data_IF_743785692047
#
_entry.id   IF_743785692047
#
_cell.length_a   1.000
_cell.length_b   1.000
_cell.length_c   1.000
_cell.angle_alpha   90.00
_cell.angle_beta   90.00
_cell.angle_gamma   90.00
#
_symmetry.space_group_name_H-M   'P 1'
#
loop_
_entity.id
_entity.type
_entity.pdbx_description
1 polymer ?
#
# COMPACT_ATOMS: atom_id res chain seq x y z
N UNK A 1 -4.16 -9.47 -11.64
CA UNK A 1 -4.12 -10.86 -11.61
C UNK A 1 -3.33 -11.45 -12.48
N UNK A 2 -3.18 -11.12 -13.12
CA UNK A 2 -2.11 -11.12 -14.71
C UNK A 2 -0.66 -10.84 -14.48
N UNK A 3 0.38 -11.56 -14.86
CA UNK A 3 1.85 -11.45 -15.09
C UNK A 3 1.77 -9.44 -16.10
N UNK A 4 2.80 -9.25 -15.93
CA UNK A 4 3.13 -7.92 -17.28
C UNK A 4 2.89 -8.31 -18.50
N UNK A 5 3.56 -9.07 -18.65
CA UNK A 5 3.63 -9.26 -19.99
C UNK A 5 2.85 -10.87 -20.51
N UNK A 6 1.86 -11.45 -19.72
CA UNK A 6 1.36 -12.75 -19.55
C UNK A 6 2.30 -13.75 -19.44
N UNK A 7 3.75 -14.08 -19.31
CA UNK A 7 4.59 -14.72 -18.57
C UNK A 7 3.84 -16.06 -17.90
N UNK A 8 3.82 -17.32 -18.20
CA UNK A 8 3.59 -18.33 -16.92
C UNK A 8 3.94 -17.48 -15.83
N UNK A 9 2.98 -17.85 -14.73
CA UNK A 9 3.03 -17.60 -13.56
C UNK A 9 3.29 -18.74 -12.70
N UNK A 10 4.56 -18.40 -12.20
CA UNK A 10 5.58 -19.60 -11.14
C UNK A 10 6.32 -19.91 -12.03
N UNK A 11 8.19 -20.43 -11.18
CA UNK A 11 9.05 -20.64 -11.45
C UNK A 11 9.71 -19.60 -12.67
N UNK A 12 9.26 -18.96 -13.05
CA UNK A 12 9.57 -18.19 -13.97
C UNK A 12 10.87 -17.41 -14.58
N UNK A 13 11.44 -18.17 -15.12
CA UNK A 13 13.50 -17.79 -14.76
C UNK A 13 13.38 -17.66 -16.50
N UNK A 14 14.23 -16.53 -16.72
CA UNK A 14 14.75 -16.29 -17.83
C UNK A 14 13.35 -15.07 -18.60
N UNK A 15 14.24 -14.08 -19.14
CA UNK A 15 13.23 -13.35 -20.17
C UNK A 15 12.71 -13.91 -21.38
N UNK A 16 14.04 -14.62 -21.60
CA UNK A 16 13.36 -15.72 -23.00
C UNK A 16 13.15 -17.02 -22.70
N UNK A 17 13.02 -17.46 -22.32
CA UNK A 17 13.02 -18.93 -21.85
C UNK A 17 11.68 -18.89 -21.08
N UNK A 18 11.41 -18.20 -20.04
CA UNK A 18 10.03 -18.01 -19.55
C UNK A 18 8.96 -18.15 -20.41
N UNK A 19 7.83 -19.11 -21.22
CA UNK A 19 7.08 -19.29 -22.04
C UNK A 19 6.08 -17.52 -21.52
N UNK A 20 5.68 -17.19 -23.03
CA UNK A 20 4.05 -16.48 -22.91
C UNK A 20 3.20 -17.18 -23.11
N UNK A 21 1.88 -17.03 -22.21
CA UNK A 21 1.01 -17.83 -22.23
C UNK A 21 -0.41 -17.29 -22.68
N UNK A 22 -1.62 -17.74 -22.96
CA UNK A 22 -2.68 -17.27 -23.79
C UNK A 22 -3.85 -17.27 -23.22
N UNK A 23 -3.54 -18.92 -21.61
CA UNK A 23 -5.05 -19.28 -21.04
C UNK A 23 -4.51 -18.46 -19.29
N UNK A 24 -4.98 -18.57 -18.46
CA UNK A 24 -5.14 -18.35 -17.00
C UNK A 24 -3.94 -18.47 -16.40
N UNK A 25 -3.01 -19.15 -17.14
CA UNK A 25 -1.42 -19.91 -16.95
C UNK A 25 -0.68 -18.61 -16.32
N UNK A 26 -1.22 -17.23 -17.23
CA UNK A 26 -0.21 -16.16 -16.66
C UNK A 26 -1.01 -15.46 -15.52
N UNK A 27 -1.92 -16.00 -14.89
CA UNK A 27 -3.08 -15.62 -13.47
C UNK A 27 -2.15 -15.82 -12.50
N UNK A 28 -1.67 -15.01 -12.02
CA UNK A 28 -1.30 -15.24 -10.65
C UNK A 28 -2.55 -15.05 -9.42
N UNK A 29 -3.40 -14.18 -9.89
CA UNK A 29 -4.76 -14.39 -9.07
C UNK A 29 -4.97 -13.62 -7.68
N UNK A 30 -3.37 -12.32 -7.49
CA UNK A 30 -3.56 -11.38 -6.65
C UNK A 30 -4.09 -9.83 -7.38
N UNK A 31 -4.63 -8.75 -6.85
CA UNK A 31 -4.17 -7.66 -7.01
C UNK A 31 -2.86 -7.06 -7.40
N UNK A 32 -2.31 -6.92 -8.58
CA UNK A 32 -0.53 -6.38 -7.98
C UNK A 32 -0.72 -5.10 -8.28
N UNK A 33 0.41 -4.47 -8.32
CA UNK A 33 0.48 -3.18 -8.48
C UNK A 33 0.05 -2.24 -9.37
N UNK A 34 -0.81 -2.94 -10.98
CA UNK A 34 -1.81 -2.11 -11.33
C UNK A 34 -1.53 -2.81 -12.76
N UNK A 35 -2.54 -2.38 -13.48
CA UNK A 35 -2.58 -2.78 -15.13
C UNK A 35 -2.50 -1.35 -15.44
N UNK A 36 -2.07 -1.60 -17.13
CA UNK A 36 -1.58 -0.26 -18.01
C UNK A 36 -1.75 -0.83 -19.23
N UNK A 37 -2.53 -0.16 -20.26
CA UNK A 37 -2.93 0.03 -21.49
C UNK A 37 -2.70 1.03 -22.29
N UNK A 38 -2.64 1.02 -23.09
CA UNK A 38 -2.86 1.83 -24.74
C UNK A 38 -2.82 1.96 -26.24
N UNK A 39 -2.59 2.56 -27.13
CA UNK A 39 -2.56 2.35 -28.55
C UNK A 39 -2.22 3.71 -29.20
N UNK A 40 -2.01 3.86 -30.44
CA UNK A 40 -2.10 4.60 -31.45
C UNK A 40 -3.55 5.61 -31.78
N UNK A 41 -2.99 6.21 -32.02
CA UNK A 41 -4.06 7.74 -32.42
C UNK A 41 -4.16 7.78 -33.67
N UNK A 42 -3.31 6.98 -34.78
CA UNK A 42 -3.01 7.20 -35.96
C UNK A 42 -3.71 5.83 -36.60
N UNK A 43 -3.91 6.12 -38.00
CA UNK A 43 -5.39 5.09 -39.28
C UNK A 43 -4.34 3.93 -39.22
N UNK A 44 -3.42 3.27 -38.95
CA UNK A 44 -2.66 2.29 -39.05
C UNK A 44 -2.01 1.64 -37.63
N UNK A 45 -3.15 1.85 -36.79
CA UNK A 45 -2.92 2.03 -35.18
C UNK A 45 -2.66 0.83 -34.49
N UNK A 46 -2.08 0.52 -33.51
CA UNK A 46 -1.67 -0.51 -32.66
C UNK A 46 -2.04 -0.35 -31.15
N UNK A 47 -2.30 -1.67 -30.38
CA UNK A 47 -2.75 -1.10 -28.58
C UNK A 47 -2.23 -2.66 -27.99
N UNK A 48 -1.97 -2.11 -26.91
CA UNK A 48 -1.25 -2.90 -25.92
C UNK A 48 -2.15 -3.08 -24.42
N UNK A 49 -2.06 -4.06 -23.71
CA UNK A 49 -2.53 -4.24 -22.30
C UNK A 49 -1.23 -4.62 -21.99
N UNK A 50 -0.65 -4.40 -20.41
CA UNK A 50 -0.11 -4.77 -19.54
C UNK A 50 -0.79 -5.30 -18.41
N UNK A 51 -0.69 -6.57 -17.54
CA UNK A 51 -0.47 -7.21 -16.11
C UNK A 51 0.27 -5.91 -15.55
N UNK A 52 0.82 -7.13 -13.84
CA UNK A 52 1.50 -6.46 -13.56
C UNK A 52 2.59 -7.85 -12.75
N UNK A 53 3.89 -8.21 -12.83
CA UNK A 53 4.07 -9.18 -12.48
C UNK A 53 4.23 -9.35 -10.64
N UNK A 54 4.31 -8.03 -10.16
CA UNK A 54 4.53 -7.30 -8.48
C UNK A 54 3.14 -7.26 -8.04
N UNK A 55 3.00 -8.16 -6.85
CA UNK A 55 1.98 -8.65 -5.60
C UNK A 55 2.30 -8.02 -4.33
N UNK A 56 1.72 -7.07 -3.71
CA UNK A 56 1.72 -6.31 -2.42
C UNK A 56 0.59 -6.52 -1.69
N UNK A 57 1.15 -6.90 -0.44
CA UNK A 57 -0.12 -7.41 0.45
C UNK A 57 -1.29 -6.33 0.71
N UNK A 58 -0.81 -4.60 0.24
CA UNK A 58 -1.00 -3.83 0.79
C UNK A 58 -2.51 -3.55 0.29
N UNK A 59 -2.11 -4.29 -1.28
CA UNK A 59 -3.45 -4.03 -2.47
C UNK A 59 -4.42 -5.04 -2.03
N UNK A 60 -4.52 -5.88 -1.40
CA UNK A 60 -4.94 -7.37 -1.77
C UNK A 60 -6.39 -6.62 -0.83
N UNK A 61 -7.69 -7.37 -1.48
CA UNK A 61 -9.13 -6.61 -1.04
C UNK A 61 -10.31 -7.90 -0.84
N UNK A 62 -10.16 -8.64 0.25
CA UNK A 62 -10.84 -9.77 0.29
C UNK A 62 -12.60 -9.43 1.08
N UNK A 63 -12.74 -7.61 0.69
CA UNK A 63 -14.22 -7.23 1.05
C UNK A 63 -14.75 -7.27 -0.33
N UNK A 64 -13.88 -6.34 -1.13
CA UNK A 64 -14.43 -6.56 -2.71
C UNK A 64 -14.48 -7.65 -3.37
N UNK A 65 -13.15 -9.13 -3.69
CA UNK A 65 -13.50 -9.96 -3.67
C UNK A 65 -15.26 -10.81 -3.48
N UNK A 66 -15.09 -10.41 -2.39
CA UNK A 66 -16.33 -11.11 -1.29
C UNK A 66 -17.59 -10.92 -2.28
N UNK A 67 -17.82 -9.14 -2.20
CA UNK A 67 -19.08 -8.57 -2.98
C UNK A 67 -19.24 -8.72 -4.36
N UNK A 68 -17.90 -8.80 -5.29
CA UNK A 68 -17.96 -9.61 -6.32
C UNK A 68 -18.57 -10.83 -6.62
N UNK A 69 -18.44 -11.75 -5.71
CA UNK A 69 -18.81 -12.26 -5.89
C UNK A 69 -20.32 -13.30 -5.17
N UNK A 70 -21.04 -12.27 -3.84
CA UNK A 70 -21.62 -12.96 -3.28
C UNK A 70 -23.17 -11.75 -3.28
N UNK A 71 -22.43 -10.69 -3.85
CA UNK A 71 -23.47 -9.18 -4.14
C UNK A 71 -24.38 -9.40 -5.50
N UNK A 72 -25.61 -9.51 -6.25
CA UNK A 72 -26.07 -9.42 -7.30
C UNK A 72 -25.92 -8.14 -7.86
N UNK A 73 -26.07 -6.98 -6.99
CA UNK A 73 -25.59 -6.10 -7.75
C UNK A 73 -24.21 -5.63 -8.15
N UNK A 74 -23.26 -6.19 -7.45
CA UNK A 74 -22.22 -6.36 -8.21
C UNK A 74 -21.29 -7.10 -8.64
N UNK A 75 -22.02 -8.51 -9.47
CA UNK A 75 -21.49 -9.68 -10.04
C UNK A 75 -20.99 -9.23 -11.27
N UNK A 76 -19.74 -9.42 -11.20
CA UNK A 76 -18.92 -9.15 -13.14
C UNK A 76 -19.78 -10.46 -13.90
N UNK A 77 -20.72 -9.45 -15.18
CA UNK A 77 -20.79 -10.21 -16.25
C UNK A 77 -20.21 -11.12 -17.00
N UNK A 78 -18.45 -10.95 -16.98
CA UNK A 78 -18.34 -11.72 -17.90
C UNK A 78 -17.93 -13.20 -17.71
N UNK A 79 -17.43 -14.42 -18.25
CA UNK A 79 -17.82 -15.29 -18.49
C UNK A 79 -17.33 -16.12 -17.54
N UNK A 80 -16.15 -16.11 -17.71
CA UNK A 80 -15.15 -16.82 -16.22
C UNK A 80 -15.20 -16.05 -15.04
N UNK A 81 -15.61 -14.70 -14.75
CA UNK A 81 -15.14 -13.80 -13.97
C UNK A 81 -15.44 -14.24 -12.57
N UNK A 82 -16.55 -14.96 -12.01
CA UNK A 82 -17.13 -15.33 -10.92
C UNK A 82 -16.09 -16.44 -10.34
N UNK A 83 -15.51 -17.47 -11.37
CA UNK A 83 -14.40 -18.45 -11.43
C UNK A 83 -13.29 -17.49 -10.49
N UNK A 84 -12.88 -16.72 -11.48
CA UNK A 84 -11.71 -15.53 -11.15
C UNK A 84 -11.60 -15.22 -9.67
N UNK A 85 -13.00 -14.47 -9.60
CA UNK A 85 -12.88 -14.07 -8.17
C UNK A 85 -12.49 -15.01 -7.09
N UNK A 86 -13.54 -16.23 -7.40
CA UNK A 86 -13.29 -17.60 -6.19
C UNK A 86 -11.57 -17.36 -5.96
N UNK A 87 -10.50 -17.75 -6.89
CA UNK A 87 -9.49 -17.69 -7.32
C UNK A 87 -8.74 -16.89 -6.45
N UNK A 88 -8.73 -15.31 -7.06
CA UNK A 88 -8.81 -14.57 -6.41
C UNK A 88 -8.79 -14.20 -4.72
N UNK A 89 -10.28 -14.59 -3.99
CA UNK A 89 -10.22 -14.82 -3.11
C UNK A 89 -9.16 -15.21 -2.09
N UNK A 90 -9.32 -16.87 -2.36
CA UNK A 90 -8.66 -17.86 -1.59
C UNK A 90 -6.77 -17.33 -2.13
N UNK A 91 -6.56 -16.93 -3.06
CA UNK A 91 -5.11 -16.76 -3.26
C UNK A 91 -4.35 -15.36 -2.44
N UNK A 92 -5.47 -14.54 -2.21
CA UNK A 92 -5.37 -13.35 -1.36
C UNK A 92 -5.19 -14.29 -0.04
N UNK A 93 -5.77 -14.55 0.62
CA UNK A 93 -5.84 -15.50 1.93
C UNK A 93 -4.40 -16.26 2.14
N UNK A 94 -4.36 -16.75 1.67
CA UNK A 94 -3.16 -17.80 1.04
C UNK A 94 -1.74 -16.90 1.22
N UNK A 95 -1.81 -15.39 0.48
CA UNK A 95 -0.63 -14.43 0.31
C UNK A 95 -0.39 -14.03 1.64
N UNK A 96 -1.97 -13.78 2.45
CA UNK A 96 -1.59 -13.03 4.18
C UNK A 96 -0.85 -14.16 4.85
N UNK A 97 -1.54 -15.25 4.81
CA UNK A 97 -0.59 -16.00 5.85
C UNK A 97 0.66 -16.71 5.87
N UNK A 98 1.10 -16.81 4.16
CA UNK A 98 2.36 -16.77 3.82
C UNK A 98 3.40 -15.12 4.12
N UNK A 99 2.94 -14.30 4.34
CA UNK A 99 3.81 -13.21 4.42
C UNK A 99 3.35 -12.58 5.90
N UNK A 100 2.29 -13.04 6.10
CA UNK A 100 2.28 -12.75 7.94
C UNK A 100 3.66 -13.37 8.92
N UNK A 101 4.39 -12.22 9.71
CA UNK A 101 5.58 -12.44 10.31
C UNK A 101 4.90 -13.16 11.77
N UNK A 102 6.02 -13.74 12.29
CA UNK A 102 6.05 -14.57 13.72
C UNK A 102 5.27 -13.25 14.78
N UNK A 103 5.47 -12.31 14.63
CA UNK A 103 5.25 -11.29 15.40
C UNK A 103 4.00 -10.57 14.97
N UNK A 104 3.48 -10.79 13.77
CA UNK A 104 2.10 -10.73 13.07
C UNK A 104 1.76 -9.79 12.12
N UNK A 105 2.72 -8.93 12.07
CA UNK A 105 2.93 -8.29 10.37
C UNK A 105 2.70 -9.00 9.66
N UNK A 106 2.30 -8.32 8.73
CA UNK A 106 2.20 -8.41 6.78
C UNK A 106 4.21 -8.21 6.15
N UNK A 107 4.95 -9.24 6.16
CA UNK A 107 5.69 -8.76 4.92
C UNK A 107 5.53 -8.64 3.54
N UNK A 108 6.73 -7.64 2.80
CA UNK A 108 6.04 -7.29 1.39
C UNK A 108 5.23 -8.01 0.24
N UNK A 109 5.65 -8.88 -0.12
CA UNK A 109 5.00 -9.12 -1.23
C UNK A 109 5.80 -10.42 -2.18
N UNK A 110 5.28 -10.48 -3.74
CA UNK A 110 5.78 -11.60 -4.00
C UNK A 110 6.35 -10.80 -5.40
N UNK A 111 6.73 -11.61 -6.61
CA UNK A 111 7.06 -11.19 -8.00
C UNK A 111 7.13 -12.51 -8.62
N UNK A 112 6.47 -12.08 -9.95
CA UNK A 112 6.56 -13.32 -10.65
C UNK A 112 7.96 -12.82 -11.74
N UNK A 113 8.60 -11.84 -11.59
CA UNK A 113 9.41 -11.50 -12.64
C UNK A 113 10.85 -10.57 -11.56
N UNK A 114 11.54 -11.96 -11.03
CA UNK A 114 12.92 -11.24 -10.09
C UNK A 114 13.78 -10.37 -11.03
N UNK A 115 14.01 -9.41 -10.25
CA UNK A 115 14.36 -8.02 -10.39
C UNK A 115 14.12 -6.97 -11.83
N UNK A 116 12.37 -7.36 -12.02
CA UNK A 116 12.23 -6.89 -13.26
C UNK A 116 12.57 -7.19 -14.24
N UNK A 117 12.72 -8.62 -14.73
CA UNK A 117 13.51 -9.32 -15.75
C UNK A 117 13.33 -10.57 -15.69
N UNK A 118 13.08 -10.97 -15.19
CA UNK A 118 12.65 -12.46 -15.24
C UNK A 118 14.17 -13.16 -14.93
N UNK A 119 15.21 -12.66 -14.23
CA UNK A 119 16.11 -12.95 -13.57
C UNK A 119 16.27 -14.29 -12.62
N UNK A 120 17.28 -15.04 -13.04
CA UNK A 120 16.97 -16.32 -11.86
C UNK A 120 17.46 -15.75 -10.45
N UNK A 121 16.29 -16.07 -9.65
CA UNK A 121 17.09 -15.79 -7.91
C UNK A 121 17.55 -16.70 -7.27
N UNK A 122 18.64 -16.15 -6.44
CA UNK A 122 19.31 -16.89 -5.00
C UNK A 122 18.79 -17.87 -4.95
N UNK A 123 19.27 -19.45 -4.36
CA UNK A 123 18.23 -20.47 -3.93
C UNK A 123 17.29 -20.32 -3.07
N UNK A 124 17.66 -19.68 -1.72
CA UNK A 124 17.14 -19.32 -0.76
C UNK A 124 15.55 -18.84 -1.18
N UNK A 125 15.51 -17.94 -2.51
CA UNK A 125 14.37 -17.26 -2.53
C UNK A 125 13.06 -18.72 -3.44
N UNK A 126 14.00 -19.45 -4.25
CA UNK A 126 13.19 -20.37 -4.76
C UNK A 126 12.61 -21.62 -3.50
N UNK A 127 13.30 -21.90 -2.65
CA UNK A 127 12.83 -22.67 -1.61
C UNK A 127 11.55 -22.14 -0.41
N UNK A 128 11.19 -20.97 -0.93
CA UNK A 128 10.55 -20.09 0.04
C UNK A 128 9.53 -19.29 -0.54
N UNK A 129 9.36 -20.05 -2.43
CA UNK A 129 8.52 -18.99 -3.10
C UNK A 129 7.22 -19.60 -2.91
N UNK A 130 6.35 -18.66 -3.45
CA UNK A 130 5.01 -18.71 -3.22
C UNK A 130 3.94 -18.86 -4.28
N UNK A 131 3.85 -19.81 -4.91
CA UNK A 131 3.01 -20.55 -6.11
C UNK A 131 4.35 -20.59 -6.93
N UNK A 132 5.77 -20.57 -6.97
CA UNK A 132 6.28 -20.22 -8.07
C UNK A 132 6.85 -18.78 -8.21
N UNK A 133 6.27 -17.92 -7.56
CA UNK A 133 6.49 -16.27 -7.42
C UNK A 133 7.16 -16.03 -6.34
N UNK A 134 8.44 -15.00 -6.25
CA UNK A 134 9.38 -15.40 -5.36
C UNK A 134 9.42 -13.76 -4.21
N UNK A 135 9.81 -13.57 -3.24
CA UNK A 135 9.33 -12.84 -2.42
C UNK A 135 10.10 -11.39 -2.89
N UNK A 136 9.65 -10.36 -2.48
CA UNK A 136 9.84 -9.53 -2.71
C UNK A 136 9.60 -8.22 -1.80
N UNK A 137 11.11 -7.69 -1.52
CA UNK A 137 11.24 -6.40 -0.23
C UNK A 137 10.78 -5.15 -0.10
N UNK A 138 10.42 -5.29 -1.68
CA UNK A 138 10.19 -3.68 -2.04
C UNK A 138 9.35 -3.72 -3.06
N UNK A 139 8.20 -4.27 -3.27
CA UNK A 139 6.96 -4.20 -4.45
C UNK A 139 7.30 -2.88 -5.04
N UNK A 140 7.22 -2.85 -6.51
CA UNK A 140 6.92 -1.57 -6.87
C UNK A 140 8.13 -0.84 -7.29
N UNK A 141 8.71 0.12 -6.31
CA UNK A 141 9.96 0.95 -6.79
C UNK A 141 10.85 0.76 -4.99
N UNK A 142 11.88 0.89 -5.19
CA UNK A 142 13.04 0.55 -4.49
C UNK A 142 12.94 1.80 -3.30
N UNK A 143 12.72 1.38 -1.66
CA UNK A 143 12.24 1.86 -0.70
C UNK A 143 10.29 1.99 -0.28
N UNK A 144 9.63 1.13 -1.27
CA UNK A 144 8.13 1.23 -1.12
C UNK A 144 7.59 0.69 -0.01
N UNK A 145 8.52 -0.06 0.92
CA UNK A 145 7.67 -0.78 1.72
C UNK A 145 8.29 -0.41 3.67
N UNK A 146 8.81 0.64 3.48
CA UNK A 146 9.18 1.16 5.38
C UNK A 146 7.61 1.50 5.53
N UNK A 147 6.52 2.22 4.67
CA UNK A 147 5.66 2.70 5.30
C UNK A 147 4.74 1.62 5.89
N UNK A 148 4.54 2.13 7.78
CA UNK A 148 3.45 1.41 8.42
C UNK A 148 2.12 1.51 7.71
N UNK A 149 1.52 2.23 7.44
CA UNK A 149 0.30 2.72 6.55
C UNK A 149 -0.42 1.71 5.66
N UNK A 150 0.22 0.95 5.47
CA UNK A 150 -0.01 -0.39 4.53
C UNK A 150 -0.93 -1.41 5.31
N UNK A 151 -0.66 -1.63 6.47
CA UNK A 151 -0.76 -2.43 7.51
C UNK A 151 -1.64 -2.10 7.96
N UNK A 152 -2.56 -1.03 8.42
CA UNK A 152 -4.08 -0.80 8.62
C UNK A 152 -4.92 -1.07 7.46
N UNK A 153 -4.10 -0.62 6.44
CA UNK A 153 -5.39 -0.24 5.40
C UNK A 153 -5.31 -1.44 4.60
N UNK A 154 -4.75 -2.87 4.81
CA UNK A 154 -4.76 -4.39 4.56
C UNK A 154 -5.22 -5.27 5.66
N UNK A 155 -5.23 -4.86 6.43
CA UNK A 155 -5.68 -5.37 8.05
C UNK A 155 -7.37 -4.87 7.98
N UNK A 156 -7.62 -3.52 7.64
CA UNK A 156 -9.01 -3.08 8.11
C UNK A 156 -9.66 -4.24 6.94
N UNK A 157 -9.23 -4.60 5.85
CA UNK A 157 -10.14 -5.04 5.21
C UNK A 157 -10.11 -6.65 4.91
N UNK A 158 -9.45 -7.03 5.77
CA UNK A 158 -9.24 -8.40 6.23
C UNK A 158 -10.06 -8.57 7.63
N UNK A 159 -10.07 -7.92 8.29
CA UNK A 159 -10.97 -7.68 9.74
C UNK A 159 -12.63 -7.39 9.28
N UNK A 160 -12.88 -6.53 8.06
CA UNK A 160 -14.37 -6.29 7.41
C UNK A 160 -14.98 -7.44 6.85
N UNK A 161 -13.90 -8.19 6.01
CA UNK A 161 -14.16 -9.95 5.82
C UNK A 161 -14.73 -10.75 6.94
N UNK A 162 -13.92 -10.84 7.75
CA UNK A 162 -14.13 -11.41 8.90
C UNK A 162 -15.17 -10.92 9.57
N UNK A 163 -15.45 -9.50 9.88
CA UNK A 163 -17.02 -9.43 10.06
C UNK A 163 -17.99 -9.55 9.80
N UNK A 164 -18.22 -9.72 8.28
CA UNK A 164 -19.25 -10.18 7.00
C UNK A 164 -19.43 -11.56 7.13
N UNK A 165 -18.44 -12.38 7.12
CA UNK A 165 -18.15 -13.55 6.78
C UNK A 165 -18.46 -14.54 8.07
N UNK A 166 -17.46 -13.92 9.20
CA UNK A 166 -17.03 -15.34 10.38
C UNK A 166 -15.84 -16.04 10.10
N UNK A 167 -15.23 -15.58 8.62
CA UNK A 167 -14.44 -16.40 7.90
C UNK A 167 -13.05 -16.95 8.62
N UNK A 168 -12.93 -18.14 9.35
CA UNK A 168 -12.15 -18.45 10.34
C UNK A 168 -10.22 -17.91 9.97
N UNK A 169 -10.41 -18.32 8.66
CA UNK A 169 -8.61 -17.71 8.07
C UNK A 169 -8.58 -16.58 8.46
N UNK A 170 -9.44 -15.31 8.01
CA UNK A 170 -9.47 -14.07 7.92
C UNK A 170 -9.57 -13.79 9.65
N UNK A 171 -9.98 -14.26 10.64
CA UNK A 171 -10.05 -14.03 12.02
C UNK A 171 -8.51 -14.30 12.72
N UNK A 172 -7.96 -15.56 12.45
CA UNK A 172 -6.74 -16.55 12.53
C UNK A 172 -5.49 -15.18 12.19
N UNK A 173 -5.88 -14.68 10.52
CA UNK A 173 -4.65 -13.21 10.36
C UNK A 173 -5.19 -12.31 10.95
N UNK A 174 -6.17 -11.68 11.61
CA UNK A 174 -6.60 -10.51 11.90
C UNK A 174 -6.09 -10.32 13.35
N UNK A 175 -6.60 -11.74 13.84
CA UNK A 175 -6.14 -11.63 15.29
C UNK A 175 -4.45 -11.41 15.62
N UNK A 176 -4.05 -12.52 15.23
CA UNK A 176 -2.58 -12.23 15.59
C UNK A 176 -2.00 -10.55 14.83
N UNK A 177 -1.99 -9.81 13.64
CA UNK A 177 -2.06 -8.46 13.59
C UNK A 177 -2.51 -7.22 14.61
N UNK A 178 -3.48 -7.82 15.21
CA UNK A 178 -4.19 -6.98 16.58
C UNK A 178 -3.76 -7.09 17.60
N UNK A 179 -3.03 -8.39 18.02
CA UNK A 179 -1.93 -8.24 19.11
C UNK A 179 -0.36 -8.22 18.63
N UNK A 180 -0.64 -7.83 17.75
CA UNK A 180 0.58 -7.17 17.41
C UNK A 180 0.57 -5.55 17.42
N UNK A 181 -0.57 -5.25 16.81
CA UNK A 181 -0.31 -3.70 16.66
C UNK A 181 -0.67 -3.08 18.19
N UNK A 182 -1.29 -3.72 18.84
CA UNK A 182 -2.04 -3.29 20.19
C UNK A 182 -0.52 -3.02 20.76
N UNK A 183 0.29 -4.17 20.73
CA UNK A 183 1.63 -3.98 21.95
C UNK A 183 2.28 -3.17 21.30
N UNK A 184 1.99 -2.19 20.10
CA UNK A 184 3.30 -0.97 19.17
C UNK A 184 2.62 -0.03 19.53
N UNK A 185 1.55 0.16 20.41
CA UNK A 185 0.78 1.48 20.15
C UNK A 185 1.08 2.13 21.67
N UNK A 186 1.41 2.95 22.07
CA UNK A 186 1.65 3.64 22.94
C UNK A 186 0.61 4.82 23.37
N UNK A 187 0.19 4.78 24.34
CA UNK A 187 -0.34 6.02 25.07
C UNK A 187 0.40 6.82 26.07
N UNK A 188 0.49 7.85 25.06
CA UNK A 188 1.37 9.26 26.29
C UNK A 188 -0.01 9.68 27.94
N UNK A 189 0.91 9.82 28.95
CA UNK A 189 0.07 10.12 29.95
C UNK A 189 -1.37 11.45 29.68
N UNK A 190 -0.98 12.54 28.66
CA UNK A 190 -1.96 13.46 28.70
C UNK A 190 -3.21 12.83 27.36
N UNK A 191 -3.03 11.13 27.34
CA UNK A 191 -4.22 10.81 26.38
C UNK A 191 -3.70 10.93 24.54
N UNK A 192 -2.42 11.56 24.47
CA UNK A 192 -2.24 11.60 22.85
C UNK A 192 -1.58 9.92 22.70
N UNK A 193 -1.15 9.86 21.28
CA UNK A 193 -0.70 8.57 21.27
C UNK A 193 0.89 8.17 20.37
N UNK A 194 1.93 7.21 20.16
CA UNK A 194 2.55 7.23 19.21
C UNK A 194 2.17 5.79 18.59
N UNK A 195 2.38 5.46 17.09
CA UNK A 195 2.11 4.58 16.80
C UNK A 195 3.77 3.86 15.75
N UNK A 196 3.69 3.53 14.73
CA UNK A 196 4.57 2.69 14.04
C UNK A 196 4.40 3.69 12.75
N UNK A 197 5.29 4.10 12.18
CA UNK A 197 5.42 4.92 10.97
C UNK A 197 6.01 4.05 9.67
N UNK A 198 7.24 3.74 10.42
CA UNK A 198 8.36 3.06 9.27
C UNK A 198 8.61 1.89 10.16
N UNK A 199 8.90 0.89 9.13
CA UNK A 199 8.89 -0.91 9.31
C UNK A 199 10.73 -1.00 8.85
N UNK A 200 11.22 -2.08 8.90
CA UNK A 200 11.92 -2.59 8.56
C UNK A 200 12.03 -4.26 8.34
N UNK A 201 12.25 -5.01 7.11
CA UNK A 201 11.86 -6.26 7.25
C UNK A 201 13.90 -7.18 6.67
N UNK A 202 13.88 -8.02 7.35
CA UNK A 202 14.97 -9.21 7.40
C UNK A 202 14.42 -10.54 7.64
N UNK A 203 15.14 -11.56 6.74
CA UNK A 203 14.89 -12.71 6.60
C UNK A 203 13.05 -13.56 5.57
N UNK A 204 13.52 -14.24 4.91
CA UNK A 204 12.44 -14.67 3.74
C UNK A 204 11.35 -15.66 4.50
N UNK A 205 9.87 -15.23 4.29
CA UNK A 205 8.85 -16.13 4.63
C UNK A 205 9.25 -17.46 4.99
N UNK A 206 8.86 -18.11 6.01
CA UNK A 206 8.41 -17.42 7.28
C UNK A 206 8.75 -16.80 8.06
N UNK A 207 9.93 -17.23 7.75
CA UNK A 207 10.84 -15.97 9.22
C UNK A 207 11.09 -15.01 8.96
N UNK A 208 10.60 -13.85 8.07
CA UNK A 208 11.00 -12.85 8.31
C UNK A 208 9.99 -12.10 9.51
N UNK A 209 11.18 -11.28 9.71
CA UNK A 209 11.13 -10.31 11.09
C UNK A 209 11.07 -8.98 10.78
N UNK A 210 10.09 -8.35 11.43
CA UNK A 210 9.97 -6.90 11.56
C UNK A 210 10.22 -6.12 12.40
N UNK A 211 11.31 -4.79 12.09
CA UNK A 211 11.39 -4.24 12.87
C UNK A 211 11.19 -2.55 13.02
N UNK A 212 10.75 -2.08 13.85
CA UNK A 212 9.62 -0.60 14.11
C UNK A 212 11.04 0.32 14.02
N UNK A 213 11.50 0.91 12.94
CA UNK A 213 12.37 2.22 12.31
C UNK A 213 11.83 3.54 12.59
N UNK A 214 10.47 3.76 12.74
CA UNK A 214 10.31 5.05 13.15
C UNK A 214 8.87 4.81 13.49
N UNK A 215 8.68 5.87 14.60
CA UNK A 215 7.13 6.16 15.48
C UNK A 215 7.02 7.60 15.54
N UNK A 216 5.58 8.14 15.36
CA UNK A 216 4.75 9.16 15.70
C UNK A 216 3.53 9.22 15.65
N UNK A 217 2.77 10.41 15.33
CA UNK A 217 1.26 9.99 15.58
C UNK A 217 0.79 9.44 14.46
N UNK A 218 1.11 9.50 12.96
CA UNK A 218 1.01 8.69 12.05
C UNK A 218 -0.68 8.69 11.67
N UNK A 219 -1.25 9.89 11.95
CA UNK A 219 -2.92 10.16 11.92
C UNK A 219 -3.74 8.98 11.27
N UNK A 220 -3.26 8.72 9.62
CA UNK A 220 -4.15 7.62 8.88
C UNK A 220 -4.02 6.64 9.39
N UNK A 221 -3.34 6.11 9.87
CA UNK A 221 -2.46 4.76 10.08
C UNK A 221 -2.97 4.25 11.28
N UNK A 222 -3.39 5.21 12.16
CA UNK A 222 -4.23 5.49 13.29
C UNK A 222 -5.84 4.84 13.83
N UNK A 223 -5.88 6.20 12.92
CA UNK A 223 -7.31 5.91 12.10
C UNK A 223 -7.80 4.64 11.64
N UNK A 224 -7.16 3.89 11.05
CA UNK A 224 -7.47 3.10 10.29
C UNK A 224 -7.11 1.57 10.88
N UNK A 225 -6.03 1.46 11.56
CA UNK A 225 -6.19 0.84 12.85
C UNK A 225 -7.70 0.94 13.93
N UNK A 226 -7.58 1.82 14.33
CA UNK A 226 -8.35 2.07 14.98
C UNK A 226 -9.97 1.30 14.48
N UNK A 227 -10.28 1.65 13.36
CA UNK A 227 -11.22 0.97 12.34
C UNK A 227 -10.93 -0.64 12.38
N UNK A 228 -9.89 -1.07 11.99
CA UNK A 228 -9.76 -2.73 12.03
C UNK A 228 -9.64 -3.40 13.25
N UNK A 229 -9.49 -2.41 14.83
CA UNK A 229 -9.73 -2.81 16.12
C UNK A 229 -11.16 -3.16 15.91
N UNK A 230 -11.93 -1.85 15.66
CA UNK A 230 -13.61 -1.89 15.86
C UNK A 230 -14.14 -2.89 14.81
N UNK A 231 -13.86 -3.62 13.62
CA UNK A 231 -14.18 -4.35 13.26
C UNK A 231 -14.08 -5.96 13.35
N UNK A 232 -12.68 -5.99 13.90
CA UNK A 232 -12.46 -7.22 14.52
C UNK A 232 -12.77 -7.27 15.72
N UNK A 233 -13.18 -6.58 16.95
CA UNK A 233 -13.86 -6.42 18.62
C UNK A 233 -15.34 -6.63 18.51
N UNK A 234 -16.03 -5.94 16.89
CA UNK A 234 -17.46 -6.26 16.95
C UNK A 234 -17.39 -7.83 16.31
N UNK A 235 -17.02 -8.14 15.97
CA UNK A 235 -17.30 -9.73 15.53
C UNK A 235 -16.61 -10.99 16.66
N UNK A 236 -15.21 -10.72 17.10
CA UNK A 236 -14.77 -11.75 18.00
C UNK A 236 -15.10 -11.57 19.84
N UNK A 237 -15.59 -9.74 19.98
CA UNK A 237 -16.33 -9.70 21.32
C UNK A 237 -14.39 -9.69 22.13
N UNK A 238 -13.40 -9.32 21.12
CA UNK A 238 -12.57 -8.79 21.71
C UNK A 238 -13.07 -7.68 22.59
N UNK A 239 -12.58 -7.04 23.74
CA UNK A 239 -12.94 -5.89 24.53
C UNK A 239 -11.71 -5.04 24.71
N UNK A 240 -10.36 -5.84 24.90
CA UNK A 240 -9.57 -5.04 24.52
C UNK A 240 -8.80 -4.10 23.25
N UNK A 241 -9.32 -4.98 22.37
CA UNK A 241 -9.52 -4.51 20.76
C UNK A 241 -10.00 -2.98 20.65
N UNK A 242 -11.47 -3.62 21.50
CA UNK A 242 -12.42 -2.75 21.63
C UNK A 242 -12.15 -1.16 22.30
N UNK A 243 -11.61 -1.14 22.98
CA UNK A 243 -11.18 -0.11 24.07
C UNK A 243 -10.17 0.31 23.59
N UNK A 244 -8.91 0.27 22.80
CA UNK A 244 -8.00 0.69 22.31
C UNK A 244 -8.40 1.23 20.72
N UNK A 245 -9.13 0.46 20.23
CA UNK A 245 -9.98 1.29 18.97
C UNK A 245 -10.44 2.92 19.49
N UNK A 246 -11.05 2.52 20.26
CA UNK A 246 -11.88 4.34 21.25
C UNK A 246 -11.08 5.13 21.27
N UNK A 247 -10.10 4.35 22.27
CA UNK A 247 -8.54 5.45 22.63
C UNK A 247 -8.00 6.02 21.03
N UNK A 248 -7.86 5.36 20.80
CA UNK A 248 -7.46 6.26 19.40
C UNK A 248 -8.09 6.96 18.80
N UNK A 249 -9.54 6.82 18.27
CA UNK A 249 -10.42 7.73 17.77
C UNK A 249 -10.78 9.30 19.06
N UNK A 250 -10.79 8.87 19.83
CA UNK A 250 -10.82 10.05 21.17
C UNK A 250 -9.57 10.99 21.07
N UNK A 251 -8.33 10.23 20.98
CA UNK A 251 -7.06 11.01 20.82
C UNK A 251 -6.63 11.40 19.40
N UNK A 252 -7.32 11.34 18.00
CA UNK A 252 -7.17 11.76 17.30
C UNK A 252 -8.33 13.06 17.14
N UNK A 253 -9.56 12.64 17.84
CA UNK A 253 -10.42 13.61 17.73
C UNK A 253 -9.83 15.11 18.94
N UNK A 254 -9.19 14.30 19.87
CA UNK A 254 -8.77 15.90 20.94
C UNK A 254 -7.22 16.25 20.69
N UNK A 255 -6.11 15.77 20.27
CA UNK A 255 -5.15 16.38 20.13
C UNK A 255 -4.89 16.90 18.36
N UNK A 256 -5.44 16.53 17.54
CA UNK A 256 -5.36 16.68 15.73
C UNK A 256 -6.19 17.40 15.03
N UNK A 257 -8.00 17.93 15.68
CA UNK A 257 -8.48 18.65 14.88
C UNK A 257 -7.61 20.20 14.71
N UNK A 258 -8.20 20.58 13.34
CA UNK A 258 -7.79 21.92 13.15
C UNK A 258 -9.28 22.95 12.43
N UNK A 259 -9.52 23.71 12.03
CA UNK A 259 -10.62 24.71 11.21
C UNK A 259 -10.72 23.87 9.97
N UNK A 260 -9.70 22.76 9.67
CA UNK A 260 -10.15 22.23 8.27
C UNK A 260 -10.34 21.41 8.20
N UNK A 261 -10.96 20.21 9.30
CA UNK A 261 -10.75 19.14 9.67
C UNK A 261 -9.80 18.49 10.91
N UNK A 262 -9.04 17.20 10.06
CA UNK A 262 -8.18 16.45 10.97
C UNK A 262 -6.27 17.11 9.97
N UNK A 263 -5.54 17.66 10.92
CA UNK A 263 -4.16 17.93 10.59
C UNK A 263 -2.92 16.86 11.11
N UNK A 264 -2.03 16.29 10.41
CA UNK A 264 -0.91 16.57 11.38
C UNK A 264 0.27 17.62 11.16
N UNK A 265 1.04 17.90 11.86
CA UNK A 265 2.21 18.91 11.12
C UNK A 265 3.53 17.64 10.79
N UNK A 266 3.31 17.88 9.72
CA UNK A 266 4.77 17.22 8.93
C UNK A 266 5.82 18.16 8.62
N UNK A 267 6.97 17.61 8.71
CA UNK A 267 8.28 18.29 8.51
C UNK A 267 8.90 17.62 7.12
N UNK A 268 9.09 18.45 5.81
CA UNK A 268 9.26 17.94 4.80
C UNK A 268 10.95 17.82 4.29
N UNK A 269 11.33 17.33 5.05
CA UNK A 269 13.17 16.94 4.71
C UNK A 269 13.69 16.47 3.33
N UNK A 270 12.39 15.91 2.78
CA UNK A 270 12.55 15.17 1.74
C UNK A 270 12.59 16.69 0.22
N UNK A 271 12.28 17.62 0.62
CA UNK A 271 12.27 18.72 0.04
C UNK A 271 13.30 19.19 -0.68
N UNK A 272 14.54 18.97 0.21
CA UNK A 272 15.73 19.04 -0.93
C UNK A 272 15.86 18.52 -1.16
N UNK A 273 15.78 17.56 -1.99
CA UNK A 273 15.42 16.98 -3.50
C UNK A 273 14.75 17.70 -4.36
N UNK A 274 13.88 19.23 -4.20
CA UNK A 274 13.28 20.34 -5.07
C UNK A 274 14.93 20.62 -6.22
N UNK A 275 16.23 20.68 -5.39
CA UNK A 275 17.24 20.70 -6.66
C UNK A 275 17.72 19.36 -7.80
N UNK A 276 17.31 18.05 -7.36
CA UNK A 276 17.93 16.82 -7.25
C UNK A 276 17.96 16.89 -8.97
N UNK A 277 18.52 16.86 -9.95
CA UNK A 277 18.84 16.51 -11.47
C UNK A 277 17.67 15.01 -11.64
N UNK A 278 17.38 15.81 -12.81
CA UNK A 278 16.00 14.78 -13.65
C UNK A 278 17.23 14.05 -14.43
N UNK A 279 17.00 13.29 -14.51
CA UNK A 279 17.71 11.65 -15.19
C UNK A 279 16.99 11.94 -17.05
N UNK A 280 17.40 12.27 -18.05
CA UNK A 280 16.56 12.02 -19.32
C UNK A 280 18.05 10.95 -20.10
N UNK A 281 17.35 9.85 -20.19
CA UNK A 281 18.25 8.67 -20.95
C UNK A 281 18.98 9.51 -22.38
N UNK A 282 18.22 10.18 -22.69
CA UNK A 282 19.01 10.46 -24.45
C UNK A 282 19.96 12.02 -24.54
N UNK A 283 20.80 11.29 -25.31
CA UNK A 283 21.60 12.71 -25.18
C UNK A 283 21.14 13.46 -26.31
N UNK A 284 21.54 15.00 -25.65
CA UNK A 284 21.13 15.99 -26.44
C UNK A 284 19.26 16.33 -26.39
N UNK A 285 18.41 15.42 -25.70
CA UNK A 285 16.97 15.13 -25.81
C UNK A 285 16.24 16.55 -24.92
N UNK A 286 15.91 17.73 -25.75
CA UNK A 286 15.09 18.72 -25.00
C UNK A 286 14.00 19.04 -25.33
N UNK A 287 12.60 19.34 -24.57
CA UNK A 287 11.16 19.48 -24.27
C UNK A 287 11.16 20.78 -24.12
N UNK A 288 9.78 21.41 -24.17
CA UNK A 288 9.19 22.28 -23.63
C UNK A 288 7.68 21.89 -22.52
N UNK A 289 7.68 22.05 -21.32
CA UNK A 289 6.65 21.47 -20.43
C UNK A 289 5.45 22.62 -21.12
N UNK A 290 4.18 22.07 -20.67
CA UNK A 290 3.52 23.53 -21.01
C UNK A 290 3.01 24.41 -20.67
N UNK A 291 3.47 25.30 -19.70
CA UNK A 291 4.33 26.62 -18.79
C UNK A 291 4.98 27.01 -19.65
N UNK A 292 6.18 26.15 -20.22
CA UNK A 292 7.45 27.08 -21.06
C UNK A 292 8.33 27.01 -20.49
N UNK A 293 8.50 25.98 -19.53
CA UNK A 293 9.97 25.29 -18.91
C UNK A 293 10.67 24.34 -20.16
N UNK A 294 11.76 24.73 -20.38
CA UNK A 294 12.74 24.26 -20.60
C UNK A 294 13.43 22.53 -19.74
N UNK A 295 12.93 21.63 -20.26
CA UNK A 295 13.44 20.17 -19.94
C UNK A 295 14.83 19.70 -21.00
N UNK A 296 15.56 19.51 -20.29
CA UNK A 296 16.92 19.55 -21.02
C UNK A 296 18.04 18.69 -19.85
N UNK A 297 19.30 18.47 -20.25
CA UNK A 297 19.89 18.00 -19.54
C UNK A 297 20.34 18.29 -17.94
N UNK A 298 20.01 19.77 -18.11
CA UNK A 298 20.31 20.47 -16.55
C UNK A 298 19.25 20.88 -15.73
N UNK A 299 18.36 20.03 -15.83
CA UNK A 299 16.88 20.21 -15.26
C UNK A 299 16.82 19.28 -14.02
N UNK A 300 16.05 20.43 -13.39
CA UNK A 300 16.20 19.29 -11.55
C UNK A 300 14.62 19.75 -11.76
N UNK A 301 14.14 19.12 -10.55
CA UNK A 301 12.81 18.61 -10.59
C UNK A 301 12.04 20.22 -10.37
N UNK A 302 12.74 21.36 -9.85
CA UNK A 302 12.07 22.77 -9.60
C UNK A 302 12.16 23.35 -11.03
N UNK A 303 13.51 22.86 -11.87
CA UNK A 303 13.29 23.60 -13.09
C UNK A 303 12.43 23.50 -14.25
N UNK A 304 11.83 22.11 -14.38
CA UNK A 304 10.37 21.73 -15.04
C UNK A 304 8.97 21.99 -14.38
N UNK A 305 9.28 23.07 -13.01
CA UNK A 305 7.78 22.85 -12.17
C UNK A 305 8.32 24.19 -11.63
N UNK A 306 8.27 25.05 -12.63
CA UNK A 306 9.13 26.73 -12.28
C UNK A 306 7.56 27.69 -11.60
N UNK A 307 6.11 26.60 -11.60
CA UNK A 307 5.36 26.93 -11.13
C UNK A 307 5.20 27.42 -9.44
N UNK A 308 5.64 26.18 -9.14
CA UNK A 308 6.17 25.72 -7.58
C UNK A 308 6.41 27.53 -6.65
N UNK A 309 7.07 28.13 -7.13
CA UNK A 309 8.10 29.55 -6.73
C UNK A 309 6.44 30.75 -6.81
N UNK A 310 5.51 30.05 -7.45
CA UNK A 310 4.16 30.77 -7.12
C UNK A 310 3.46 30.11 -5.88
N UNK A 311 3.85 29.39 -5.11
CA UNK A 311 2.99 28.80 -4.05
C UNK A 311 3.29 29.57 -3.09
N UNK A 312 1.71 30.07 -2.17
CA UNK A 312 1.76 30.66 -1.28
C UNK A 312 3.08 30.54 0.15
N UNK A 313 3.19 29.24 0.40
CA UNK A 313 4.18 28.40 1.14
C UNK A 313 5.78 28.45 0.21
N UNK A 314 5.83 29.01 -0.49
CA UNK A 314 7.46 29.03 -1.21
C UNK A 314 8.62 29.63 -0.47
N UNK A 315 8.05 30.66 -0.11
CA UNK A 315 8.94 31.17 1.02
C UNK A 315 9.59 30.40 1.83
N UNK A 316 8.55 29.47 2.98
CA UNK A 316 9.26 28.38 3.60
C UNK A 316 10.05 27.53 2.90
N UNK A 317 9.88 26.87 1.72
CA UNK A 317 10.11 26.22 1.07
C UNK A 317 12.11 26.42 0.13
N UNK A 318 11.99 27.55 -0.19
CA UNK A 318 13.29 28.24 -0.33
C UNK A 318 14.12 28.50 0.46
N UNK A 319 13.95 29.22 1.87
CA UNK A 319 15.00 29.27 2.85
C UNK A 319 14.99 27.67 3.06
N UNK A 320 14.73 26.57 3.21
CA UNK A 320 15.33 25.53 3.57
C UNK A 320 16.47 24.93 2.21
N UNK A 321 15.76 25.38 1.38
CA UNK A 321 16.72 25.13 -0.38
C UNK A 321 18.07 25.84 -0.36
N UNK A 322 18.29 26.92 0.95
CA UNK A 322 19.07 28.35 0.82
C UNK A 322 19.77 27.99 1.98
N UNK A 323 19.81 26.56 2.47
CA UNK A 323 20.47 26.17 3.82
C UNK A 323 19.96 26.23 5.13
N UNK A 324 18.19 26.91 5.20
CA UNK A 324 17.71 26.81 6.50
C UNK A 324 17.05 25.45 7.17
N UNK A 325 15.98 25.41 8.10
CA UNK A 325 15.43 24.45 8.44
C UNK A 325 14.32 23.63 7.21
N UNK A 326 14.27 22.38 7.44
CA UNK A 326 13.12 21.59 6.69
C UNK A 326 11.81 22.22 6.86
N UNK A 327 10.80 22.39 5.98
CA UNK A 327 9.86 23.31 6.54
C UNK A 327 8.73 22.53 7.06
N UNK A 328 8.02 22.57 8.15
CA UNK A 328 6.80 21.97 8.75
C UNK A 328 5.30 22.61 8.15
N UNK A 329 4.42 21.57 7.89
CA UNK A 329 3.32 22.27 7.40
C UNK A 329 1.97 21.43 8.32
N UNK A 330 0.81 22.11 8.77
CA UNK A 330 -0.21 21.11 8.66
C UNK A 330 -1.12 20.80 7.75
N UNK A 331 -1.08 18.99 7.25
CA UNK A 331 -1.01 18.59 5.98
C UNK A 331 -2.43 18.14 6.30
N UNK A 332 -3.38 18.50 5.32
CA UNK A 332 -4.94 18.06 5.53
C UNK A 332 -5.08 16.86 4.21
N UNK A 333 -4.40 15.88 3.95
CA UNK A 333 -5.04 14.72 3.22
C UNK A 333 -6.28 14.02 2.98
N UNK A 334 -7.09 14.84 1.68
CA UNK A 334 -8.17 14.34 1.87
C UNK A 334 -8.57 12.95 2.41
N UNK A 335 -7.59 11.48 1.79
CA UNK A 335 -7.89 10.41 2.41
C UNK A 335 -7.67 10.52 3.83
N UNK A 336 -6.93 11.03 4.81
CA UNK A 336 -6.47 11.15 6.29
C UNK A 336 -7.99 11.66 6.67
N UNK A 337 -8.43 12.68 6.07
CA UNK A 337 -9.78 13.39 6.55
C UNK A 337 -11.15 12.38 6.45
N UNK A 338 -11.43 11.90 5.16
CA UNK A 338 -11.82 10.64 4.91
C UNK A 338 -11.98 9.52 5.57
N UNK A 339 -10.53 8.87 5.98
CA UNK A 339 -10.17 7.96 6.89
C UNK A 339 -10.71 7.93 8.12
N UNK A 340 -10.50 9.09 8.62
CA UNK A 340 -11.22 9.65 10.15
C UNK A 340 -13.07 9.68 10.29
N UNK A 341 -13.23 10.07 9.18
CA UNK A 341 -14.66 10.35 9.80
C UNK A 341 -15.45 9.07 9.07
N UNK A 342 -14.94 8.42 8.74
CA UNK A 342 -15.34 7.14 7.54
C UNK A 342 -15.27 6.44 9.28
N UNK A 343 -13.92 6.37 10.17
CA UNK A 343 -13.57 5.45 11.17
C UNK A 343 -14.70 5.79 12.44
N UNK A 344 -14.67 7.30 12.46
CA UNK A 344 -15.85 7.87 13.53
C UNK A 344 -17.24 6.93 13.58
N UNK A 345 -17.54 7.20 12.10
CA UNK A 345 -19.13 6.59 12.10
C UNK A 345 -18.76 5.22 12.23
N UNK A 346 -18.38 4.35 11.48
CA UNK A 346 -18.23 2.82 11.51
C UNK A 346 -18.13 2.43 13.02
N UNK A 347 -17.33 3.16 14.13
CA UNK A 347 -17.47 2.62 15.51
C UNK A 347 -18.73 3.08 16.24
N UNK A 348 -19.51 4.22 15.78
CA UNK A 348 -21.01 4.26 16.22
C UNK A 348 -22.10 2.92 15.42
N UNK A 349 -21.93 3.06 14.39
CA UNK A 349 -22.46 1.77 13.36
C UNK A 349 -22.33 0.73 14.26
N UNK A 350 -21.13 0.29 14.72
CA UNK A 350 -20.26 -1.17 15.37
C UNK A 350 -20.76 -1.13 16.98
N UNK A 351 -20.95 -0.15 17.46
CA UNK A 351 -21.04 0.02 19.39
C UNK A 351 -21.96 0.76 19.74
N UNK A 352 -23.06 1.68 18.26
CA UNK A 352 -23.99 2.20 19.15
C UNK A 352 -23.24 3.45 20.25
N UNK A 353 -22.27 4.18 19.75
CA UNK A 353 -21.32 4.92 20.95
C UNK A 353 -20.26 6.10 20.39
#
# INVERSE_FOLDING_TARGET
MFDQHFKQVGDCIGKEDCPGVSDKGSAHYLLSWGISWGGSLGDNGYHWRMGNSVCYYGYQNLVAAHGLLNEASMRPRGATAIEDWQHSLERQLELYEYLQTSQGAFAAGVTNSYNKNYDDPPQEYKDHSFYGMWFDYQPGYADANPWFGFQPWTADRVAQYYYITGNERAKNITSKWVSWVISEIHFNENGDFTIPTNLKWEGLPPNTVVTITGRGTGANSASCTARTLAYYAARSGDTQAREVSKKLLDALWSFHQTDKGYANVETFTQYSNFNNPLFLPLANWSGIYPNGDVINSNSTFLSVRSWFKKDPNWEKVQKYLDGGEAPSFPVHRFWENADLAISLAVYDMLFNK
#
